data_IF_072373534245
#
_entry.id   IF_072373534245
#
_cell.length_a   1.000
_cell.length_b   1.000
_cell.length_c   1.000
_cell.angle_alpha   90.00
_cell.angle_beta   90.00
_cell.angle_gamma   90.00
#
_symmetry.space_group_name_H-M   'P 1'
#
loop_
_entity.id
_entity.type
_entity.pdbx_description
1 polymer ?
#
# COMPACT_ATOMS: atom_id res chain seq x y z
N UNK A 1 24.78 -12.48 -16.96
CA UNK A 1 23.14 -12.43 -15.98
C UNK A 1 23.31 -11.36 -15.21
N UNK A 2 22.12 -11.10 -15.05
CA UNK A 2 21.42 -9.52 -14.69
C UNK A 2 21.67 -10.21 -13.08
N UNK A 3 22.39 -9.23 -12.02
CA UNK A 3 22.85 -9.22 -10.71
C UNK A 3 21.35 -9.22 -10.05
N UNK A 4 20.27 -8.67 -10.24
CA UNK A 4 19.15 -8.91 -9.94
C UNK A 4 18.33 -9.95 -9.58
N UNK A 5 17.11 -9.91 -9.05
CA UNK A 5 15.98 -11.36 -9.10
C UNK A 5 14.96 -10.81 -9.62
N UNK A 6 15.04 -9.53 -10.55
CA UNK A 6 13.88 -9.10 -11.31
C UNK A 6 14.83 -8.30 -12.31
N UNK A 7 14.89 -8.46 -13.07
CA UNK A 7 15.37 -7.80 -14.48
C UNK A 7 14.14 -6.21 -14.90
N UNK A 8 12.94 -6.53 -14.94
CA UNK A 8 12.24 -5.40 -15.31
C UNK A 8 11.16 -5.42 -14.02
N UNK A 9 10.93 -4.27 -13.54
CA UNK A 9 10.43 -3.66 -12.60
C UNK A 9 9.15 -2.53 -13.27
N UNK A 10 7.94 -3.04 -12.82
CA UNK A 10 6.73 -1.68 -12.84
C UNK A 10 6.29 -1.20 -11.74
N UNK A 11 6.96 0.31 -11.82
CA UNK A 11 6.07 0.93 -10.38
C UNK A 11 4.97 1.87 -11.33
N UNK A 12 3.30 1.53 -10.86
CA UNK A 12 2.57 2.66 -10.71
C UNK A 12 1.95 3.32 -10.06
N UNK A 13 1.47 4.66 -10.06
CA UNK A 13 1.49 5.77 -9.26
C UNK A 13 2.29 6.18 -8.45
N UNK A 14 3.57 6.11 -9.31
CA UNK A 14 4.93 6.93 -9.20
C UNK A 14 4.76 8.74 -9.40
N UNK A 15 3.85 9.05 -9.43
CA UNK A 15 3.38 10.66 -9.32
C UNK A 15 3.24 10.73 -8.26
N UNK A 16 2.31 9.47 -7.17
CA UNK A 16 1.78 9.93 -5.78
C UNK A 16 2.74 9.98 -5.08
N UNK A 17 2.51 10.59 -3.35
CA UNK A 17 3.67 10.30 -2.88
C UNK A 17 4.75 9.40 -2.11
N UNK A 18 3.71 7.77 -2.02
CA UNK A 18 4.92 6.91 -1.47
C UNK A 18 5.30 6.54 -2.74
N UNK A 19 4.65 6.22 -4.56
CA UNK A 19 5.77 5.84 -5.67
C UNK A 19 6.95 6.92 -5.75
N UNK A 20 6.83 7.98 -5.56
CA UNK A 20 7.99 8.70 -5.62
C UNK A 20 8.93 8.70 -4.78
N UNK A 21 8.46 7.99 -3.49
CA UNK A 21 9.79 7.67 -2.41
C UNK A 21 10.52 6.25 -2.97
N UNK A 22 9.93 5.62 -3.67
CA UNK A 22 9.84 4.29 -4.26
C UNK A 22 11.08 4.46 -5.02
N UNK A 23 10.32 5.26 -6.09
CA UNK A 23 11.62 5.43 -7.11
C UNK A 23 13.35 5.07 -7.21
N UNK A 24 14.04 6.14 -6.48
CA UNK A 24 15.00 5.81 -5.94
C UNK A 24 15.57 4.27 -6.07
N UNK A 25 14.88 3.95 -4.85
CA UNK A 25 15.03 2.70 -3.99
C UNK A 25 14.98 1.51 -5.15
N UNK A 26 14.00 1.47 -6.13
CA UNK A 26 13.93 0.59 -7.22
C UNK A 26 14.36 0.81 -8.03
N UNK A 27 14.87 2.07 -8.60
CA UNK A 27 15.68 1.85 -9.96
C UNK A 27 17.19 1.14 -9.48
N UNK A 28 17.42 1.20 -8.36
CA UNK A 28 18.89 0.41 -7.78
C UNK A 28 18.93 -1.05 -7.52
N UNK A 29 17.38 -1.45 -7.77
CA UNK A 29 17.42 -3.27 -7.62
C UNK A 29 16.44 -3.53 -9.30
N UNK A 30 17.16 -3.14 -10.33
CA UNK A 30 16.38 -3.29 -11.23
C UNK A 30 17.15 -3.36 -12.29
N UNK A 31 17.20 -3.92 -13.72
CA UNK A 31 17.77 -3.25 -14.74
C UNK A 31 17.01 -2.17 -15.41
N UNK A 32 15.67 -2.10 -15.38
CA UNK A 32 14.73 -1.41 -15.88
C UNK A 32 13.76 -1.03 -15.10
N UNK A 33 13.58 -0.15 -14.68
CA UNK A 33 12.09 0.51 -13.69
C UNK A 33 11.15 1.06 -14.72
N UNK A 34 10.00 0.46 -15.50
CA UNK A 34 9.05 1.01 -16.05
C UNK A 34 8.33 2.46 -14.95
N UNK A 35 8.14 3.19 -14.76
CA UNK A 35 7.14 4.09 -14.02
C UNK A 35 5.72 4.72 -14.96
N UNK A 36 4.83 4.53 -14.09
CA UNK A 36 3.63 4.86 -14.54
C UNK A 36 2.53 5.49 -13.86
N UNK A 37 2.10 6.22 -14.18
CA UNK A 37 0.73 7.10 -13.39
C UNK A 37 -0.28 7.70 -14.77
N UNK A 38 -1.26 8.35 -14.30
CA UNK A 38 -2.14 9.05 -14.83
C UNK A 38 -2.04 10.21 -15.23
N UNK A 39 -1.17 11.27 -14.48
CA UNK A 39 -0.21 12.37 -14.41
C UNK A 39 0.99 12.26 -14.96
N UNK A 40 1.34 13.32 -15.69
CA UNK A 40 2.75 13.18 -16.18
C UNK A 40 3.89 12.86 -15.40
N UNK A 41 4.84 12.54 -15.89
CA UNK A 41 5.90 12.13 -15.04
C UNK A 41 7.49 12.35 -16.05
N UNK A 42 8.37 12.94 -15.20
CA UNK A 42 9.42 12.95 -15.58
C UNK A 42 9.90 11.89 -15.21
N UNK A 43 11.25 11.38 -16.50
CA UNK A 43 12.54 10.64 -16.07
C UNK A 43 13.53 11.13 -14.86
N UNK A 44 13.97 10.61 -13.86
CA UNK A 44 14.62 10.97 -12.72
C UNK A 44 16.22 10.42 -12.78
N UNK A 45 15.81 8.84 -13.00
CA UNK A 45 16.79 7.81 -13.34
C UNK A 45 17.57 7.37 -14.07
N UNK A 46 18.74 6.87 -14.73
CA UNK A 46 19.03 6.28 -16.29
C UNK A 46 18.21 5.12 -16.67
N UNK A 47 17.92 4.49 -15.66
CA UNK A 47 16.97 3.25 -16.90
C UNK A 47 15.55 3.42 -15.92
N UNK A 48 14.90 4.20 -15.75
CA UNK A 48 13.59 4.90 -15.62
C UNK A 48 13.14 4.69 -17.42
N UNK A 49 12.10 4.05 -17.50
CA UNK A 49 11.38 4.17 -18.63
C UNK A 49 10.00 4.64 -17.98
N UNK A 50 9.04 5.93 -18.90
CA UNK A 50 8.19 6.29 -18.56
C UNK A 50 7.01 6.07 -19.36
N UNK A 51 5.96 5.84 -18.92
CA UNK A 51 4.55 5.00 -19.84
C UNK A 51 3.24 5.69 -18.74
N UNK A 52 2.67 6.75 -19.85
CA UNK A 52 1.47 7.22 -18.83
C UNK A 52 0.34 5.99 -19.33
N UNK A 53 -0.63 6.16 -18.13
CA UNK A 53 -1.67 4.86 -18.46
C UNK A 53 -2.65 5.29 -17.51
N UNK A 54 -4.32 4.97 -17.62
CA UNK A 54 -5.28 5.21 -16.59
C UNK A 54 -5.18 3.75 -16.60
N UNK A 55 -5.40 3.35 -15.25
CA UNK A 55 -5.95 2.01 -14.68
C UNK A 55 -6.80 1.40 -15.16
N UNK A 56 -7.90 2.21 -15.27
CA UNK A 56 -9.33 1.78 -15.96
C UNK A 56 -9.82 1.48 -17.35
N UNK A 57 -7.90 1.49 -17.68
CA UNK A 57 -8.00 1.17 -19.61
C UNK A 57 -7.32 -0.28 -19.67
N UNK A 58 -7.90 -1.77 -19.77
CA UNK A 58 -7.56 -2.54 -19.53
C UNK A 58 -6.45 -3.24 -20.87
N UNK A 59 -6.51 -2.03 -22.33
CA UNK A 59 -6.12 -2.22 -23.32
C UNK A 59 -4.33 -1.70 -22.72
N UNK A 60 -4.20 -0.56 -22.26
CA UNK A 60 -3.23 0.37 -21.80
C UNK A 60 -2.22 -0.58 -20.97
N UNK A 61 -3.09 -1.27 -19.41
CA UNK A 61 -2.39 -1.87 -18.69
C UNK A 61 -1.73 -3.48 -19.34
N UNK A 62 -2.43 -3.88 -19.96
CA UNK A 62 -1.71 -4.72 -20.84
C UNK A 62 -0.54 -4.11 -21.38
N UNK A 63 -0.18 -3.13 -22.14
CA UNK A 63 0.79 -2.58 -22.80
C UNK A 63 1.59 -2.74 -21.55
N UNK A 64 1.25 -1.49 -20.68
CA UNK A 64 2.10 -1.16 -19.90
C UNK A 64 2.93 -2.81 -18.64
N UNK A 65 2.33 -3.52 -18.88
CA UNK A 65 3.09 -4.78 -18.24
C UNK A 65 3.41 -5.71 -18.92
N UNK A 66 3.84 -5.32 -20.06
CA UNK A 66 4.33 -6.34 -20.90
C UNK A 66 6.03 -6.12 -20.84
N UNK A 67 6.61 -8.03 -20.73
CA UNK A 67 8.41 -7.57 -20.13
C UNK A 67 8.25 -7.31 -19.03
N UNK A 68 7.55 -7.08 -17.88
CA UNK A 68 7.75 -6.72 -16.54
C UNK A 68 7.73 -8.19 -15.70
N UNK A 69 8.11 -8.50 -15.04
CA UNK A 69 9.00 -9.34 -14.06
C UNK A 69 8.24 -9.44 -12.74
N UNK A 70 7.98 -8.27 -11.91
CA UNK A 70 7.47 -7.68 -10.38
C UNK A 70 6.80 -6.49 -10.74
N UNK A 71 5.53 -6.20 -10.31
CA UNK A 71 4.70 -5.12 -9.79
C UNK A 71 4.91 -4.73 -9.03
N UNK A 72 4.78 -3.46 -8.61
CA UNK A 72 4.91 -2.38 -7.37
C UNK A 72 3.95 -1.82 -7.60
N UNK A 73 2.57 -1.73 -6.85
CA UNK A 73 1.28 -1.02 -7.56
C UNK A 73 1.23 0.19 -6.47
N UNK A 74 1.18 1.32 -5.97
CA UNK A 74 0.97 2.25 -5.39
C UNK A 74 0.04 3.18 -6.30
N UNK A 75 -0.28 3.25 -7.07
CA UNK A 75 -1.48 3.44 -7.92
C UNK A 75 -3.18 3.46 -7.64
N UNK A 76 -3.81 4.53 -8.29
CA UNK A 76 -5.26 4.43 -7.99
C UNK A 76 -5.34 5.60 -6.69
N UNK A 77 -7.13 5.66 -6.53
CA UNK A 77 -7.23 6.90 -5.63
C UNK A 77 -6.91 6.23 -4.07
N UNK A 78 -6.00 7.23 -3.03
CA UNK A 78 -5.29 7.34 -2.31
C UNK A 78 -6.20 6.95 -0.68
N UNK A 79 -7.24 8.03 -0.82
CA UNK A 79 -8.14 8.69 0.20
C UNK A 79 -9.48 8.55 -0.16
N UNK A 80 -10.72 8.46 0.57
CA UNK A 80 -12.02 8.86 0.52
C UNK A 80 -12.60 8.92 -0.27
N UNK A 81 -13.45 9.36 -1.62
CA UNK A 81 -13.66 10.35 -2.47
C UNK A 81 -15.07 9.24 -3.28
N UNK A 82 -15.04 10.22 -4.30
CA UNK A 82 -16.53 9.76 -5.10
C UNK A 82 -16.36 8.32 -5.42
N UNK A 83 -17.25 7.95 -5.42
CA UNK A 83 -18.20 6.28 -5.82
C UNK A 83 -17.46 5.90 -7.18
N UNK A 84 -17.34 6.90 -7.84
CA UNK A 84 -16.90 6.81 -9.40
C UNK A 84 -15.09 6.82 -9.19
N UNK A 85 -14.67 7.59 -8.99
CA UNK A 85 -12.96 7.70 -8.47
C UNK A 85 -12.93 6.64 -8.46
N UNK A 86 -13.44 5.97 -6.81
CA UNK A 86 -13.00 5.04 -6.29
C UNK A 86 -13.30 3.79 -7.20
N UNK A 87 -14.57 3.45 -8.01
CA UNK A 87 -14.52 2.31 -8.77
C UNK A 87 -14.22 2.25 -9.63
N UNK A 88 -13.51 3.46 -10.79
CA UNK A 88 -12.85 3.05 -11.72
C UNK A 88 -11.08 2.88 -11.14
N UNK A 89 -10.36 3.83 -10.31
CA UNK A 89 -9.40 3.56 -9.96
C UNK A 89 -8.79 2.26 -9.20
N UNK A 90 -9.67 1.99 -8.21
CA UNK A 90 -9.28 0.81 -6.97
C UNK A 90 -10.05 -0.34 -7.99
N UNK A 91 -11.04 -0.27 -7.95
CA UNK A 91 -11.97 -2.03 -8.38
C UNK A 91 -11.47 -1.86 -9.72
N UNK A 92 -12.40 -1.21 -10.99
CA UNK A 92 -11.79 -1.58 -12.26
C UNK A 92 -10.27 -1.42 -12.58
N UNK A 93 -9.37 -0.60 -12.54
CA UNK A 93 -8.23 -0.75 -12.38
C UNK A 93 -7.47 -1.93 -11.45
N UNK A 94 -7.77 -2.25 -10.31
CA UNK A 94 -7.25 -3.53 -9.75
C UNK A 94 -7.37 -4.58 -10.45
N UNK A 95 -8.85 -4.89 -11.11
CA UNK A 95 -8.93 -6.08 -11.91
C UNK A 95 -8.03 -6.33 -12.64
N UNK A 96 -7.91 -4.81 -14.01
CA UNK A 96 -7.70 -4.57 -15.07
C UNK A 96 -5.98 -5.00 -15.01
N UNK A 97 -5.10 -4.87 -13.74
CA UNK A 97 -3.94 -5.19 -13.27
C UNK A 97 -3.41 -6.49 -13.02
N UNK A 98 -4.33 -7.01 -12.61
CA UNK A 98 -4.26 -8.73 -11.96
C UNK A 98 -4.44 -9.27 -13.36
N UNK A 99 -5.67 -9.00 -14.16
CA UNK A 99 -5.71 -9.14 -15.34
C UNK A 99 -4.20 -9.18 -16.43
N UNK A 100 -4.09 -8.67 -16.38
CA UNK A 100 -3.37 -7.86 -17.61
C UNK A 100 -1.56 -8.39 -16.80
N UNK A 101 -1.42 -8.50 -15.41
CA UNK A 101 0.17 -9.48 -15.04
C UNK A 101 -0.44 -11.26 -14.83
N UNK A 102 -1.55 -11.64 -15.00
CA UNK A 102 -1.86 -12.95 -15.52
C UNK A 102 -1.43 -13.10 -16.95
N UNK A 103 -2.01 -12.48 -17.55
CA UNK A 103 -1.86 -12.44 -19.14
C UNK A 103 -0.46 -12.08 -19.53
N UNK A 104 0.58 -11.04 -18.95
CA UNK A 104 1.82 -11.17 -19.11
C UNK A 104 2.88 -11.92 -18.40
N UNK A 105 2.10 -13.20 -17.29
CA UNK A 105 3.14 -14.12 -16.88
C UNK A 105 3.83 -13.09 -15.86
N UNK A 106 3.66 -12.15 -15.34
CA UNK A 106 4.27 -11.55 -14.29
C UNK A 106 4.20 -12.31 -13.02
N UNK A 107 5.08 -12.93 -12.18
CA UNK A 107 5.36 -13.63 -11.26
C UNK A 107 5.19 -13.15 -9.89
N UNK A 108 5.20 -11.44 -9.70
CA UNK A 108 4.72 -10.76 -8.10
C UNK A 108 4.30 -9.47 -8.22
N UNK A 109 3.21 -9.36 -7.55
CA UNK A 109 2.52 -7.68 -7.04
C UNK A 109 3.01 -7.98 -5.88
N UNK A 110 3.39 -6.87 -5.58
CA UNK A 110 3.02 -6.04 -4.13
C UNK A 110 2.49 -4.43 -4.71
N UNK A 111 1.75 -4.62 -3.53
CA UNK A 111 0.51 -3.39 -3.43
C UNK A 111 -0.16 -2.76 -2.73
N UNK A 112 -0.20 -1.76 -2.18
CA UNK A 112 -1.03 -0.51 -1.33
C UNK A 112 -2.34 -1.21 -1.11
N UNK A 113 -2.00 -1.83 -0.12
CA UNK A 113 -3.77 -2.23 0.76
C UNK A 113 -3.68 -0.97 1.94
N UNK A 114 -4.42 -1.22 2.32
CA UNK A 114 -4.61 -0.22 3.26
C UNK A 114 -4.97 -0.88 4.93
N UNK A 115 -4.98 -0.37 6.12
CA UNK A 115 -5.84 -0.22 7.50
C UNK A 115 -7.01 0.32 7.61
N UNK A 116 -7.64 0.51 6.13
CA UNK A 116 -9.08 1.06 6.44
C UNK A 116 -9.76 -0.22 5.64
N UNK A 117 -9.33 -1.43 5.10
CA UNK A 117 -9.91 -2.70 5.28
C UNK A 117 -10.41 -3.00 6.49
N UNK A 118 -10.16 -2.24 7.60
CA UNK A 118 -10.07 -2.96 8.93
C UNK A 118 -10.34 -1.70 9.90
N UNK A 119 -10.75 -0.51 9.67
CA UNK A 119 -10.91 0.65 10.30
C UNK A 119 -11.66 1.05 11.55
N UNK A 120 -13.26 -0.30 10.87
CA UNK A 120 -13.72 -0.04 12.29
C UNK A 120 -13.54 -0.79 13.29
N UNK A 121 -12.63 -1.34 13.25
CA UNK A 121 -11.90 -2.26 14.58
C UNK A 121 -11.31 -0.94 15.72
N UNK A 122 -11.91 -1.76 17.33
CA UNK A 122 -11.43 -0.56 17.96
C UNK A 122 -10.03 -0.43 18.31
N UNK A 123 -9.26 0.53 18.97
CA UNK A 123 -8.09 0.49 19.24
C UNK A 123 -7.63 -0.40 20.67
N UNK A 124 -8.54 -0.66 21.28
CA UNK A 124 -8.59 -1.22 22.18
C UNK A 124 -7.74 -2.36 22.33
N UNK A 125 -8.20 -3.30 20.72
CA UNK A 125 -7.87 -4.83 20.42
C UNK A 125 -6.39 -4.64 19.57
N UNK A 126 -5.76 -5.29 19.84
CA UNK A 126 -4.78 -5.51 18.70
C UNK A 126 -5.14 -6.73 17.78
N UNK A 127 -5.31 -6.22 16.56
CA UNK A 127 -5.44 -7.20 15.49
C UNK A 127 -4.31 -8.04 14.67
N UNK A 128 -4.73 -9.06 14.07
CA UNK A 128 -3.96 -9.29 12.72
C UNK A 128 -4.07 -9.49 11.68
N UNK A 129 -3.91 -9.91 10.62
CA UNK A 129 -4.27 -9.73 9.25
C UNK A 129 -5.36 -10.85 9.24
N UNK A 130 -5.84 -11.97 9.69
CA UNK A 130 -6.74 -12.83 9.82
C UNK A 130 -8.40 -12.27 10.12
N UNK A 131 -8.12 -11.56 10.86
CA UNK A 131 -9.21 -10.44 11.27
C UNK A 131 -10.47 -10.32 10.19
N UNK A 132 -11.64 -10.40 10.31
CA UNK A 132 -12.76 -10.55 9.40
C UNK A 132 -12.41 -8.77 8.97
N UNK A 133 -12.62 -8.46 7.60
CA UNK A 133 -12.87 -6.87 6.96
C UNK A 133 -14.12 -6.09 7.80
N UNK A 134 -13.87 -5.03 7.81
CA UNK A 134 -14.64 -4.51 8.56
C UNK A 134 -13.94 -2.71 8.29
N UNK A 135 -14.20 -2.37 6.44
CA UNK A 135 -14.11 -1.38 5.83
C UNK A 135 -14.72 0.07 6.51
N UNK A 136 -14.61 0.96 6.61
CA UNK A 136 -14.81 2.13 7.37
C UNK A 136 -14.70 3.22 6.33
N UNK A 137 -14.74 3.04 4.88
CA UNK A 137 -15.03 4.05 3.71
C UNK A 137 -15.54 3.30 2.34
N UNK A 138 -16.01 3.79 1.01
CA UNK A 138 -15.85 3.41 0.08
C UNK A 138 -14.19 2.95 -0.69
N UNK A 139 -13.14 3.67 -0.13
CA UNK A 139 -12.04 3.30 -0.39
C UNK A 139 -11.72 2.23 0.29
N UNK A 140 -11.75 2.29 1.71
CA UNK A 140 -11.86 0.73 2.50
C UNK A 140 -12.26 -0.67 1.85
N UNK A 141 -13.30 -0.28 1.47
CA UNK A 141 -14.20 -1.32 0.86
C UNK A 141 -13.55 -1.99 -0.78
N UNK A 142 -12.94 -0.91 -1.42
CA UNK A 142 -12.46 -1.01 -2.49
C UNK A 142 -11.02 -1.88 -2.00
N UNK A 143 -10.06 -1.44 -0.93
CA UNK A 143 -9.07 -2.11 -1.08
C UNK A 143 -9.71 -3.60 -0.33
N UNK A 144 -10.48 -4.23 0.10
CA UNK A 144 -11.06 -5.36 0.41
C UNK A 144 -11.37 -6.15 -0.89
N UNK A 145 -11.63 -5.46 -1.52
CA UNK A 145 -12.24 -6.00 -2.81
C UNK A 145 -10.28 -6.31 -3.48
N UNK A 146 -10.01 -5.65 -3.66
CA UNK A 146 -8.54 -5.85 -3.97
C UNK A 146 -7.46 -7.55 -2.84
N UNK A 147 -7.52 -7.18 -2.20
CA UNK A 147 -7.50 -8.28 -1.41
C UNK A 147 -7.93 -9.49 -1.58
N UNK A 148 -8.98 -9.70 -1.93
CA UNK A 148 -9.80 -10.65 -2.37
C UNK A 148 -9.83 -11.15 -3.76
N UNK A 149 -9.42 -10.01 -4.73
CA UNK A 149 -8.80 -10.23 -6.12
C UNK A 149 -7.78 -10.81 -5.70
N UNK A 150 -6.59 -10.54 -5.12
CA UNK A 150 -5.59 -11.41 -5.29
C UNK A 150 -5.40 -12.69 -4.33
N UNK A 151 -6.05 -12.93 -3.43
CA UNK A 151 -6.16 -14.22 -3.23
C UNK A 151 -6.96 -15.07 -4.23
N UNK A 152 -7.67 -14.84 -5.13
CA UNK A 152 -8.41 -14.99 -6.03
C UNK A 152 -7.33 -15.74 -6.69
N UNK A 153 -6.68 -14.76 -7.73
CA UNK A 153 -5.25 -14.73 -8.86
C UNK A 153 -4.36 -15.91 -7.68
N UNK A 154 -4.03 -15.80 -6.81
CA UNK A 154 -3.30 -16.67 -6.27
C UNK A 154 -3.58 -18.32 -6.75
N UNK A 155 -4.79 -18.37 -5.87
CA UNK A 155 -5.26 -19.73 -5.78
C UNK A 155 -5.20 -20.11 -7.18
N UNK A 156 -6.42 -19.46 -8.18
CA UNK A 156 -6.43 -20.05 -9.64
C UNK A 156 -4.63 -19.52 -10.54
N UNK A 157 -4.56 -18.98 -10.16
CA UNK A 157 -3.25 -18.94 -11.50
C UNK A 157 -1.64 -18.82 -10.26
N UNK A 158 -1.91 -18.85 -9.39
CA UNK A 158 -0.51 -18.76 -8.52
C UNK A 158 0.57 -17.67 -8.67
N UNK A 159 -0.64 -16.46 -9.28
CA UNK A 159 0.20 -15.07 -9.11
C UNK A 159 0.45 -14.33 -7.51
N UNK A 160 1.92 -14.54 -7.15
CA UNK A 160 1.87 -14.35 -6.11
C UNK A 160 1.81 -12.82 -6.12
N UNK A 161 1.44 -12.86 -4.36
CA UNK A 161 0.75 -10.83 -4.31
C UNK A 161 1.13 -10.73 -2.65
N UNK A 162 1.76 -9.73 -2.23
CA UNK A 162 1.54 -9.20 -0.62
C UNK A 162 0.42 -7.94 -0.53
N UNK A 163 -0.32 -7.74 0.41
CA UNK A 163 -1.24 -6.71 0.66
C UNK A 163 -0.44 -6.25 0.96
N UNK A 164 0.16 -4.95 1.30
CA UNK A 164 0.53 -4.14 2.03
C UNK A 164 -0.60 -3.00 2.98
N UNK A 165 -1.03 -3.41 3.81
CA UNK A 165 -1.92 -2.91 4.61
C UNK A 165 -1.73 -1.90 5.15
N UNK A 166 -1.12 -0.19 4.90
CA UNK A 166 -0.24 0.50 5.28
C UNK A 166 -1.27 1.40 5.90
N UNK A 167 -0.99 2.12 6.89
CA UNK A 167 -1.25 2.72 7.80
C UNK A 167 -1.19 5.01 7.70
N UNK A 168 -0.56 5.12 8.44
CA UNK A 168 0.10 6.24 8.43
C UNK A 168 1.54 6.70 7.94
N UNK A 169 2.43 6.80 6.35
CA UNK A 169 3.38 7.10 5.75
C UNK A 169 3.42 8.12 5.46
N UNK A 170 4.21 9.08 6.10
CA UNK A 170 4.80 10.15 6.13
C UNK A 170 6.18 10.28 6.67
N UNK A 171 7.34 11.58 6.30
CA UNK A 171 8.10 12.03 6.82
C UNK A 171 8.25 11.50 8.45
N UNK A 172 7.84 12.38 8.93
CA UNK A 172 7.53 12.04 10.69
C UNK A 172 5.95 12.13 11.32
N UNK A 173 5.79 11.61 12.27
CA UNK A 173 4.47 11.66 12.41
C UNK A 173 3.80 12.84 13.13
N UNK A 174 2.38 13.10 12.63
CA UNK A 174 2.17 14.27 13.03
C UNK A 174 0.91 14.61 14.14
N UNK A 175 0.41 13.42 14.77
CA UNK A 175 -0.71 13.28 15.71
C UNK A 175 0.04 12.17 16.21
N UNK A 176 -0.57 12.14 17.52
CA UNK A 176 -0.77 11.01 18.61
C UNK A 176 -1.44 9.81 18.09
N UNK A 177 -2.31 9.75 17.54
CA UNK A 177 -2.27 8.57 16.66
C UNK A 177 -1.65 7.77 15.99
N UNK A 178 -0.09 8.83 15.06
CA UNK A 178 0.75 8.17 14.31
C UNK A 178 2.09 7.64 15.40
N UNK A 179 1.81 7.46 16.70
CA UNK A 179 2.63 6.94 17.59
C UNK A 179 2.50 5.39 17.69
N UNK A 180 1.63 4.88 16.97
CA UNK A 180 1.23 3.73 16.77
C UNK A 180 0.67 3.14 15.09
N UNK A 181 1.09 3.96 14.40
CA UNK A 181 0.54 4.01 13.43
C UNK A 181 1.21 4.35 12.44
N UNK A 182 2.62 4.78 12.64
CA UNK A 182 3.31 5.62 11.55
C UNK A 182 4.24 4.47 11.07
N UNK A 183 4.34 4.30 9.78
CA UNK A 183 5.18 4.19 9.10
C UNK A 183 6.51 5.03 8.35
N UNK A 184 7.76 4.94 8.33
CA UNK A 184 8.62 6.00 7.87
C UNK A 184 9.14 5.45 6.78
N UNK A 185 9.84 6.33 5.60
CA UNK A 185 9.79 6.22 4.33
C UNK A 185 10.87 5.07 4.25
N UNK A 186 11.77 5.41 4.93
CA UNK A 186 12.88 4.22 5.21
C UNK A 186 12.32 2.74 5.24
N UNK A 187 11.36 2.69 6.44
CA UNK A 187 10.95 1.07 6.70
C UNK A 187 9.84 1.00 5.22
N UNK A 188 9.03 2.00 4.78
CA UNK A 188 8.84 1.48 3.47
C UNK A 188 9.13 1.00 2.45
N UNK A 189 10.44 1.76 2.64
CA UNK A 189 11.50 1.52 1.48
C UNK A 189 12.01 -0.06 1.52
N UNK A 190 12.35 -0.49 2.86
CA UNK A 190 12.67 -2.05 3.52
C UNK A 190 11.63 -2.91 3.07
N UNK A 191 10.40 -2.50 4.04
CA UNK A 191 9.36 -3.41 3.46
C UNK A 191 8.92 -4.11 2.00
N UNK A 192 8.60 -2.70 1.01
CA UNK A 192 8.83 -3.03 -0.07
C UNK A 192 10.15 -4.14 -0.69
N UNK A 193 10.86 -3.98 -0.73
CA UNK A 193 12.05 -4.73 -1.47
C UNK A 193 12.20 -5.96 -0.18
N UNK A 194 12.09 -5.88 0.52
CA UNK A 194 11.92 -7.49 1.90
C UNK A 194 10.58 -8.16 1.00
N UNK A 195 9.80 -8.03 0.59
CA UNK A 195 8.63 -8.29 0.01
C UNK A 195 8.87 -8.62 -1.52
N UNK A 196 9.58 -8.00 -1.75
CA UNK A 196 10.81 -8.60 -3.43
C UNK A 196 11.02 -9.70 -3.44
N UNK A 197 12.13 -9.61 -2.12
CA UNK A 197 13.13 -10.86 -2.50
C UNK A 197 13.15 -11.35 -1.55
N UNK A 198 11.92 -11.73 -0.96
CA UNK A 198 11.34 -12.51 0.00
C UNK A 198 11.04 -13.94 -0.81
N UNK A 199 11.46 -15.27 -0.25
CA UNK A 199 11.57 -16.75 -1.47
C UNK A 199 10.05 -17.18 -1.88
N UNK A 200 9.25 -16.77 -1.01
CA UNK A 200 8.51 -18.06 -0.61
C UNK A 200 7.25 -16.36 -0.41
N UNK A 201 6.05 -15.66 -1.02
CA UNK A 201 5.22 -15.04 -0.28
C UNK A 201 3.85 -15.53 -0.41
N UNK A 202 3.56 -16.21 -1.24
CA UNK A 202 2.36 -16.75 -2.03
C UNK A 202 1.24 -15.81 -1.91
N UNK A 203 -0.27 -15.84 -1.45
CA UNK A 203 -0.51 -14.36 -1.43
C UNK A 203 -1.36 -14.00 0.78
N UNK A 204 0.06 -12.97 0.74
CA UNK A 204 0.39 -12.59 2.26
C UNK A 204 -0.28 -11.51 2.12
N UNK A 205 -0.48 -10.69 3.47
CA UNK A 205 -1.66 -9.88 3.89
C UNK A 205 -0.54 -9.34 5.13
N UNK A 206 0.31 -8.36 4.73
CA UNK A 206 1.08 -7.78 6.01
C UNK A 206 0.71 -5.81 6.50
N UNK A 207 0.92 -5.84 7.84
CA UNK A 207 0.31 -4.10 8.28
C UNK A 207 2.02 -3.38 8.03
N UNK A 208 1.85 -2.32 7.19
CA UNK A 208 3.32 -1.51 7.00
C UNK A 208 3.13 -0.74 7.97
N UNK A 209 3.90 -1.06 9.13
CA UNK A 209 4.46 -0.05 10.24
C UNK A 209 5.74 -0.20 10.69
N UNK A 210 6.37 1.31 11.09
CA UNK A 210 7.84 0.90 11.66
C UNK A 210 7.50 0.09 13.18
N UNK A 211 8.49 0.17 13.80
CA UNK A 211 8.54 -0.65 14.78
C UNK A 211 8.27 0.08 15.83
N UNK A 212 6.90 1.17 16.33
CA UNK A 212 6.45 1.52 17.23
C UNK A 212 6.29 1.02 18.00
N UNK A 213 6.47 1.48 19.37
CA UNK A 213 6.21 0.75 20.75
C UNK A 213 4.90 0.43 20.86
N UNK A 214 4.01 1.57 20.72
CA UNK A 214 2.59 1.57 20.64
C UNK A 214 1.80 0.82 19.55
N UNK A 215 2.59 -0.13 19.15
CA UNK A 215 1.65 -0.82 17.80
C UNK A 215 0.65 -1.66 18.69
N UNK A 216 -0.92 -1.29 17.47
CA UNK A 216 -1.98 -2.08 17.37
C UNK A 216 -2.39 -3.30 16.77
N UNK A 217 -1.20 -3.57 15.91
CA UNK A 217 -1.11 -4.74 14.68
C UNK A 217 -0.39 -5.93 15.37
N UNK A 218 -0.70 -7.16 14.70
CA UNK A 218 0.59 -8.20 14.71
C UNK A 218 0.98 -8.60 13.46
N UNK A 219 2.03 -8.70 12.99
CA UNK A 219 2.30 -9.39 11.63
C UNK A 219 2.66 -11.07 11.60
N UNK A 220 2.01 -11.61 12.89
CA UNK A 220 2.45 -13.27 12.89
C UNK A 220 1.97 -14.04 11.75
N UNK A 221 1.31 -14.08 10.78
CA UNK A 221 1.19 -14.33 9.84
C UNK A 221 1.90 -14.08 8.32
N UNK A 222 2.62 -12.84 8.78
CA UNK A 222 3.67 -12.31 7.65
C UNK A 222 5.19 -12.65 8.33
N UNK A 223 5.44 -13.22 8.89
CA UNK A 223 6.57 -13.62 9.41
C UNK A 223 7.94 -14.23 8.69
N UNK A 224 7.23 -15.05 7.90
CA UNK A 224 8.06 -15.55 6.37
C UNK A 224 8.46 -14.77 5.66
N UNK A 225 7.98 -13.28 5.37
CA UNK A 225 8.18 -12.66 4.57
C UNK A 225 10.00 -11.82 5.10
N UNK A 226 10.03 -11.50 6.04
CA UNK A 226 10.98 -11.56 6.82
C UNK A 226 11.17 -9.89 7.15
N UNK A 227 10.14 -9.11 7.20
CA UNK A 227 10.12 -7.60 7.25
C UNK A 227 10.72 -7.12 9.05
N UNK A 228 11.62 -6.38 9.13
CA UNK A 228 12.05 -5.73 10.01
C UNK A 228 12.29 -4.33 10.44
N UNK A 229 11.37 -3.93 10.63
CA UNK A 229 11.36 -2.07 10.82
C UNK A 229 12.24 -2.21 11.90
N UNK A 230 12.65 -0.63 11.52
CA UNK A 230 13.79 0.09 12.78
C UNK A 230 13.07 1.30 13.00
N UNK A 231 12.56 2.22 12.70
CA UNK A 231 12.39 3.48 13.14
C UNK A 231 10.99 3.21 14.17
N UNK A 232 10.59 4.24 14.82
CA UNK A 232 9.93 3.91 15.84
C UNK A 232 9.70 5.53 16.43
N UNK A 233 8.14 5.54 16.34
CA UNK A 233 7.38 6.84 16.58
C UNK A 233 7.49 7.94 18.00
N UNK A 234 7.79 6.79 19.03
CA UNK A 234 8.07 7.54 20.00
C UNK A 234 9.07 8.34 20.29
N UNK A 235 10.22 8.26 19.22
CA UNK A 235 10.94 9.35 19.06
C UNK A 235 10.48 10.57 19.37
N UNK A 236 9.11 10.57 18.79
CA UNK A 236 8.58 12.12 18.42
C UNK A 236 7.45 12.76 19.27
N UNK A 237 7.49 11.72 20.43
CA UNK A 237 6.06 11.92 21.40
C UNK A 237 6.33 13.01 22.24
N UNK A 238 7.66 13.76 22.61
CA UNK A 238 8.21 14.94 23.33
C UNK A 238 7.29 16.20 22.42
N UNK A 239 7.65 16.29 20.97
CA UNK A 239 7.47 17.09 20.11
C UNK A 239 5.85 17.29 20.04
N UNK A 240 5.27 15.86 19.83
CA UNK A 240 4.19 15.73 19.76
C UNK A 240 2.88 16.34 20.89
N UNK A 241 3.36 15.99 22.14
CA UNK A 241 2.73 16.64 23.39
C UNK A 241 2.88 17.88 23.72
N UNK A 242 4.29 18.64 23.31
CA UNK A 242 4.62 19.94 23.49
C UNK A 242 3.39 20.76 22.27
N UNK A 243 3.55 20.00 21.12
CA UNK A 243 2.10 21.04 20.33
C UNK A 243 0.74 20.35 20.27
N UNK A 244 0.69 19.38 20.43
CA UNK A 244 -1.15 19.43 20.96
C UNK A 244 -1.34 18.74 22.41
N UNK A 245 -0.65 18.84 23.27
CA UNK A 245 -1.40 18.75 25.18
C UNK A 245 -1.72 17.28 24.58
N UNK A 246 -3.05 17.33 26.07
CA UNK A 246 -3.32 16.47 26.09
C UNK A 246 -4.76 15.90 24.89
N UNK A 247 -5.04 14.69 24.64
CA UNK A 247 -5.93 14.51 24.02
C UNK A 247 -6.69 13.23 24.38
N UNK A 248 -7.87 13.90 24.47
CA UNK A 248 -8.91 13.07 24.87
C UNK A 248 -9.16 11.43 24.21
N UNK A 249 -9.21 10.64 25.27
CA UNK A 249 -9.57 9.37 24.99
C UNK A 249 -10.28 8.60 24.19
N UNK A 250 -11.86 9.44 24.48
CA UNK A 250 -12.83 9.12 23.39
C UNK A 250 -12.98 9.94 22.00
N UNK A 251 -11.83 10.49 21.45
CA UNK A 251 -11.48 11.32 20.20
C UNK A 251 -11.48 10.00 18.98
N UNK A 252 -12.63 10.18 18.58
CA UNK A 252 -12.51 8.81 16.81
C UNK A 252 -10.91 8.38 16.30
N UNK A 253 -10.72 9.79 16.40
CA UNK A 253 -9.06 9.55 15.91
C UNK A 253 -7.93 8.29 16.88
N UNK A 254 -8.64 8.47 18.09
CA UNK A 254 -8.15 7.56 18.97
C UNK A 254 -8.65 6.06 19.38
N UNK A 255 -10.10 6.32 19.23
CA UNK A 255 -11.27 4.76 19.16
C UNK A 255 -10.66 3.86 18.52
N UNK A 256 -10.91 4.18 17.36
CA UNK A 256 -10.83 3.33 16.11
C UNK A 256 -9.41 3.35 15.24
N UNK A 257 -9.53 2.20 14.55
CA UNK A 257 -8.18 1.94 13.72
C UNK A 257 -8.10 2.67 12.56
N UNK A 258 -9.42 3.07 11.93
CA UNK A 258 -9.64 4.25 10.97
C UNK A 258 -9.43 5.26 11.07
N UNK A 259 -10.08 5.59 12.71
CA UNK A 259 -9.68 7.36 13.21
C UNK A 259 -10.88 7.95 12.42
N UNK A 260 -10.71 8.66 11.68
CA UNK A 260 -12.23 10.30 11.28
C UNK A 260 -12.40 9.20 10.03
N UNK A 261 -12.38 8.17 9.38
CA UNK A 261 -12.96 7.60 8.64
C UNK A 261 -13.66 7.22 8.73
N UNK A 262 -13.90 6.36 9.99
CA UNK A 262 -15.26 6.03 10.83
C UNK A 262 -16.48 6.83 11.18
N UNK A 263 -16.25 8.28 11.12
CA UNK A 263 -17.27 9.40 11.57
C UNK A 263 -17.16 10.27 10.46
N UNK A 264 -16.80 9.99 8.99
CA UNK A 264 -17.50 10.85 7.90
C UNK A 264 -18.55 10.48 7.15
N UNK A 265 -19.14 11.35 7.10
CA UNK A 265 -20.63 11.24 5.94
C UNK A 265 -19.73 10.55 4.59
N UNK A 266 -20.77 9.99 3.96
CA UNK A 266 -20.55 9.82 2.32
C UNK A 266 -20.25 10.64 1.56
N UNK A 267 -19.33 10.73 1.03
CA UNK A 267 -18.47 11.46 -0.10
C UNK A 267 -19.59 12.13 -0.90
N UNK A 268 -20.31 11.49 -1.44
CA UNK A 268 -21.27 12.00 -2.54
C UNK A 268 -22.37 12.45 -1.96
N UNK A 269 -22.90 12.53 -1.08
CA UNK A 269 -23.73 13.43 -0.13
C UNK A 269 -23.45 14.91 -0.38
N UNK A 270 -24.81 15.43 -0.55
CA UNK A 270 -24.61 17.14 -0.66
C UNK A 270 -24.91 17.03 0.55
N UNK A 271 -24.02 18.32 1.03
CA UNK A 271 -23.95 19.19 2.31
C UNK A 271 -25.14 19.92 2.19
#
# INVERSE_FOLDING_TARGET
>A
MSKYKYKNILLTGAAGALGNQLRETLSNECDLLRISDKENLEKKFQNEEVEIADLASLEAILKLTKNIDCVVHMGGQSIEGSWDNVLNSNIIGMYNLYEACRKNKIKRVIWASSVHTVGFYPRSEVIDSKVMPRPDSNYGLSKVFGETLAQYYWDKYKLETVSVRIYSCVPEPKDHRMLSTWLSYDDLKSLILTCMNSSNVQHSVIFGVSNNDSLLVDNKYAKHIGYKPKDNAENYRKKLDEKFGFIDSQDPLLTTHGGYFVSAGHFDDED
#
